data_IF_829602880819
#
_entry.id   IF_829602880819
#
_cell.length_a   1.000
_cell.length_b   1.000
_cell.length_c   1.000
_cell.angle_alpha   90.00
_cell.angle_beta   90.00
_cell.angle_gamma   90.00
#
_symmetry.space_group_name_H-M   'P 1'
#
loop_
_entity.id
_entity.type
_entity.pdbx_description
1 polymer ?
#
# COMPACT_ATOMS: atom_id res chain seq x y z
N UNK A 1 -17.73 2.61 -9.90
CA UNK A 1 -18.02 2.31 -8.51
C UNK A 1 -19.28 1.50 -8.35
N UNK A 2 -19.42 0.52 -8.02
CA UNK A 2 -20.28 -0.78 -7.66
C UNK A 2 -20.91 -0.47 -6.36
N UNK A 3 -22.30 -0.60 -6.47
CA UNK A 3 -23.33 -0.52 -5.58
C UNK A 3 -23.90 -2.38 -5.52
N UNK A 4 -23.69 -3.03 -4.30
CA UNK A 4 -23.82 -4.34 -3.49
C UNK A 4 -24.74 -3.71 -2.82
N UNK A 5 -26.07 -4.21 -3.19
CA UNK A 5 -27.41 -3.62 -2.04
C UNK A 5 -28.14 -4.83 -2.04
N UNK A 6 -28.34 -5.31 -0.91
CA UNK A 6 -29.88 -5.65 -0.39
C UNK A 6 -31.05 -4.90 -0.69
N UNK A 7 -31.78 -6.00 -1.32
CA UNK A 7 -33.20 -5.25 -1.49
C UNK A 7 -34.68 -5.60 -1.64
N UNK A 8 -34.45 -6.79 -0.15
CA UNK A 8 -35.08 -7.37 0.65
C UNK A 8 -36.08 -5.66 1.09
N UNK A 9 -37.05 -6.07 2.07
CA UNK A 9 -38.41 -5.33 2.61
C UNK A 9 -38.40 -4.31 3.41
N UNK A 10 -36.72 -4.38 4.54
CA UNK A 10 -36.59 -3.85 5.12
C UNK A 10 -35.93 -2.48 4.25
N UNK A 11 -34.92 -2.79 3.79
CA UNK A 11 -34.37 -2.02 3.09
C UNK A 11 -34.83 -0.63 2.44
N UNK A 12 -36.08 -0.77 2.68
CA UNK A 12 -37.04 0.36 1.54
C UNK A 12 -36.75 1.35 1.70
N UNK A 13 -36.80 2.25 2.96
CA UNK A 13 -36.34 3.71 3.36
C UNK A 13 -34.71 3.87 2.89
N UNK A 14 -33.83 3.65 3.31
CA UNK A 14 -32.76 3.66 2.62
C UNK A 14 -32.43 3.88 1.05
N UNK A 15 -32.94 2.59 0.69
CA UNK A 15 -32.97 2.24 -1.02
C UNK A 15 -33.64 3.90 -1.55
N UNK A 16 -34.79 4.33 -1.15
CA UNK A 16 -35.42 5.53 -1.45
C UNK A 16 -34.82 6.84 -0.91
N UNK A 17 -33.89 7.05 0.43
CA UNK A 17 -32.91 7.56 0.66
C UNK A 17 -31.38 8.09 -0.32
N UNK A 18 -31.29 7.05 -0.87
CA UNK A 18 -30.19 6.72 -1.81
C UNK A 18 -30.78 7.45 -3.30
N UNK A 19 -31.68 7.05 -3.52
CA UNK A 19 -32.96 7.10 -4.93
C UNK A 19 -32.72 8.93 -5.00
N UNK A 20 -33.42 9.52 -4.27
CA UNK A 20 -33.73 10.87 -3.66
C UNK A 20 -32.48 11.68 -4.05
N UNK A 21 -31.07 11.50 -3.44
CA UNK A 21 -30.15 11.95 -3.35
C UNK A 21 -28.96 11.77 -4.16
N UNK A 22 -29.32 10.60 -5.41
CA UNK A 22 -27.97 10.08 -6.42
C UNK A 22 -27.85 11.12 -7.24
N UNK A 23 -29.17 12.30 -7.37
CA UNK A 23 -28.14 13.32 -8.45
C UNK A 23 -27.30 14.29 -7.61
N UNK A 24 -27.42 14.31 -6.60
CA UNK A 24 -26.52 15.74 -5.97
C UNK A 24 -25.08 14.18 -5.65
N UNK A 25 -25.33 13.46 -5.15
CA UNK A 25 -24.12 12.33 -5.38
C UNK A 25 -23.68 12.66 -6.27
N UNK A 26 -24.22 12.28 -7.54
CA UNK A 26 -23.19 12.45 -8.64
C UNK A 26 -22.83 13.66 -8.84
N UNK A 27 -23.45 14.15 -9.07
CA UNK A 27 -22.80 15.92 -9.26
C UNK A 27 -21.63 16.47 -8.36
N UNK A 28 -21.95 15.97 -7.21
CA UNK A 28 -20.77 16.27 -6.25
C UNK A 28 -19.44 15.28 -6.63
N UNK A 29 -19.33 14.41 -7.29
CA UNK A 29 -18.36 13.85 -7.52
C UNK A 29 -17.92 14.04 -8.60
N UNK A 30 -18.20 14.67 -9.62
CA UNK A 30 -18.31 14.96 -11.09
C UNK A 30 -17.38 16.48 -11.11
N UNK A 31 -18.22 17.26 -10.00
CA UNK A 31 -17.22 18.44 -9.89
C UNK A 31 -15.85 18.13 -9.00
N UNK A 32 -15.69 17.65 -8.75
CA UNK A 32 -14.32 17.14 -7.48
C UNK A 32 -13.33 16.23 -8.50
N UNK A 33 -14.02 15.33 -9.22
CA UNK A 33 -12.98 14.56 -9.95
C UNK A 33 -12.91 15.20 -11.49
N UNK A 34 -12.82 16.09 -11.46
CA UNK A 34 -12.38 16.87 -13.27
C UNK A 34 -11.34 16.25 -13.41
N UNK A 35 -12.05 15.94 -15.13
CA UNK A 35 -10.92 14.73 -15.90
C UNK A 35 -11.16 12.97 -15.88
N UNK A 36 -11.97 13.07 -14.99
CA UNK A 36 -12.11 11.79 -14.55
C UNK A 36 -13.63 10.98 -15.43
N UNK A 37 -13.81 9.88 -15.99
CA UNK A 37 -15.02 8.94 -16.52
C UNK A 37 -15.38 8.42 -14.95
N UNK A 38 -16.62 8.94 -14.21
CA UNK A 38 -17.38 8.30 -13.79
C UNK A 38 -18.31 7.06 -14.07
N UNK A 39 -17.98 5.83 -13.91
CA UNK A 39 -19.04 4.69 -14.21
C UNK A 39 -19.38 4.05 -12.84
N UNK A 40 -20.80 3.57 -12.59
CA UNK A 40 -21.62 3.18 -11.54
C UNK A 40 -22.02 1.79 -12.39
N UNK A 41 -22.36 0.89 -11.33
CA UNK A 41 -22.73 -0.70 -11.47
C UNK A 41 -23.41 -0.70 -10.45
N UNK A 42 -24.91 -1.42 -10.10
CA UNK A 42 -25.89 -2.09 -9.32
C UNK A 42 -25.50 -4.10 -9.11
N UNK A 43 -25.32 -4.32 -8.21
CA UNK A 43 -25.45 -5.66 -7.99
C UNK A 43 -26.42 -5.33 -7.08
N UNK A 44 -27.46 -6.14 -6.95
CA UNK A 44 -29.21 -6.15 -6.30
C UNK A 44 -29.23 -7.69 -6.11
N UNK A 45 -28.71 -8.13 -4.34
CA UNK A 45 -29.08 -9.14 -3.44
C UNK A 45 -30.28 -9.17 -3.05
N UNK A 46 -31.29 -10.68 -2.83
CA UNK A 46 -31.91 -11.06 -1.93
C UNK A 46 -31.82 -12.47 -1.23
N UNK A 47 -32.94 -12.68 -0.88
CA UNK A 47 -32.38 -14.50 -0.34
C UNK A 47 -32.35 -15.67 -1.51
N UNK A 48 -32.49 -16.44 -1.34
CA UNK A 48 -32.27 -17.75 -2.22
C UNK A 48 -33.87 -18.56 -1.58
N UNK A 49 -33.97 -19.33 -2.66
CA UNK A 49 -35.55 -20.39 -2.78
C UNK A 49 -34.82 -21.54 -1.94
N UNK A 50 -36.22 -21.87 -0.77
CA UNK A 50 -37.51 -21.13 -1.18
C UNK A 50 -37.83 -19.60 -0.09
N UNK A 51 -37.11 -19.20 -0.15
CA UNK A 51 -37.38 -17.56 1.12
C UNK A 51 -37.54 -16.56 0.25
N UNK A 52 -37.18 -16.23 -0.98
CA UNK A 52 -37.28 -15.92 -1.73
C UNK A 52 -37.44 -16.21 -3.58
N UNK A 53 -38.28 -16.09 -3.71
CA UNK A 53 -38.77 -17.07 -5.30
C UNK A 53 -38.66 -16.05 -6.60
N UNK A 54 -38.13 -14.87 -6.30
CA UNK A 54 -38.10 -13.87 -6.86
C UNK A 54 -36.78 -13.83 -8.25
N UNK A 55 -35.68 -13.63 -7.14
CA UNK A 55 -34.21 -13.58 -7.41
C UNK A 55 -33.08 -13.43 -6.32
N UNK A 56 -32.20 -15.03 -6.75
CA UNK A 56 -31.18 -14.08 -5.64
C UNK A 56 -29.80 -12.90 -5.89
N UNK A 57 -29.74 -12.66 -7.16
CA UNK A 57 -29.26 -11.48 -7.37
C UNK A 57 -29.41 -10.96 -8.75
N UNK A 58 -29.55 -9.87 -9.20
CA UNK A 58 -29.49 -9.19 -10.60
C UNK A 58 -28.22 -7.77 -10.79
N UNK A 59 -27.86 -8.02 -12.09
CA UNK A 59 -26.26 -7.24 -12.06
C UNK A 59 -26.85 -6.08 -13.32
N UNK A 60 -26.13 -5.87 -12.83
CA UNK A 60 -27.02 -4.45 -13.95
C UNK A 60 -24.65 -3.65 -13.81
N UNK A 61 -23.91 -4.14 -15.22
CA UNK A 61 -23.16 -3.62 -15.05
C UNK A 61 -22.63 -2.22 -15.18
N UNK A 62 -21.36 -1.35 -15.45
CA UNK A 62 -20.78 -0.20 -15.36
C UNK A 62 -21.62 0.94 -16.49
N UNK A 63 -22.01 1.89 -16.29
CA UNK A 63 -22.55 3.02 -17.30
C UNK A 63 -22.02 3.76 -16.65
N UNK A 64 -21.69 5.46 -17.46
CA UNK A 64 -21.64 6.31 -17.29
C UNK A 64 -23.07 7.37 -17.49
N UNK A 65 -24.01 7.04 -17.92
CA UNK A 65 -25.30 7.11 -18.42
C UNK A 65 -25.84 7.46 -16.64
N UNK A 66 -25.81 8.07 -16.16
CA UNK A 66 -26.27 8.97 -14.69
C UNK A 66 -28.05 8.20 -14.43
N UNK A 67 -28.87 9.06 -15.57
CA UNK A 67 -30.25 8.71 -16.29
C UNK A 67 -30.35 6.83 -16.03
N UNK A 68 -29.34 6.41 -16.83
CA UNK A 68 -29.89 4.93 -16.56
C UNK A 68 -29.78 4.13 -15.45
N UNK A 69 -28.50 4.49 -14.08
CA UNK A 69 -28.81 4.17 -13.32
C UNK A 69 -29.70 4.51 -12.40
N UNK A 70 -29.80 5.92 -12.31
CA UNK A 70 -31.38 6.52 -11.50
C UNK A 70 -32.12 5.64 -11.66
N UNK A 71 -32.35 5.18 -13.08
CA UNK A 71 -33.95 4.40 -13.57
C UNK A 71 -33.61 2.98 -12.92
N UNK A 72 -32.50 2.28 -13.16
CA UNK A 72 -32.19 1.00 -12.56
C UNK A 72 -32.36 1.14 -10.83
N UNK A 73 -31.97 2.05 -10.17
CA UNK A 73 -31.96 2.24 -8.73
C UNK A 73 -33.60 2.35 -8.05
N UNK A 74 -34.13 3.50 -9.24
CA UNK A 74 -35.68 2.94 -8.78
C UNK A 74 -36.26 2.14 -9.36
N UNK A 75 -35.96 0.93 -10.04
CA UNK A 75 -36.56 -0.13 -10.33
C UNK A 75 -36.24 -1.02 -9.06
N UNK A 76 -35.70 -0.98 -7.91
CA UNK A 76 -35.19 -1.84 -7.15
C UNK A 76 -36.72 -0.94 -6.55
N UNK A 77 -37.45 -2.69 -5.88
CA UNK A 77 -38.60 -2.76 -5.41
C UNK A 77 -38.51 -3.73 -4.08
N UNK A 78 -38.04 -3.29 -2.83
CA UNK A 78 -37.83 -4.19 -1.83
C UNK A 78 -39.31 -5.03 -1.87
N UNK A 79 -38.70 -6.48 -1.63
CA UNK A 79 -39.52 -7.63 -1.62
C UNK A 79 -39.65 -8.39 -0.10
N UNK A 80 -40.36 -9.04 0.26
CA UNK A 80 -40.07 -10.35 1.65
C UNK A 80 -38.96 -10.73 1.19
N UNK A 81 -38.36 -10.98 2.42
CA UNK A 81 -36.80 -12.00 2.27
C UNK A 81 -36.83 -13.40 2.72
N UNK A 82 -38.04 -13.22 3.70
CA UNK A 82 -38.29 -14.77 4.13
C UNK A 82 -37.94 -15.27 5.89
N UNK A 83 -36.44 -15.74 5.71
CA UNK A 83 -35.72 -15.57 6.98
C UNK A 83 -34.75 -14.04 7.09
N UNK A 84 -34.46 -14.10 8.19
CA UNK A 84 -33.64 -12.79 8.18
C UNK A 84 -32.44 -12.65 7.59
N UNK A 85 -31.42 -13.61 7.64
CA UNK A 85 -30.24 -13.55 6.30
C UNK A 85 -30.86 -13.57 5.10
N UNK A 86 -29.46 -12.70 4.21
CA UNK A 86 -29.91 -13.17 3.10
C UNK A 86 -28.50 -13.22 2.62
N UNK A 87 -28.59 -13.21 0.93
CA UNK A 87 -27.42 -14.16 -0.28
C UNK A 87 -26.60 -12.78 0.06
N UNK A 88 -25.93 -12.35 0.71
CA UNK A 88 -24.46 -11.53 0.88
C UNK A 88 -23.69 -11.74 -0.20
N UNK A 89 -23.42 -13.27 0.27
CA UNK A 89 -22.30 -13.66 -0.15
C UNK A 89 -22.45 -13.89 -2.02
N UNK A 90 -23.20 -14.24 -2.42
CA UNK A 90 -23.46 -14.43 -3.82
C UNK A 90 -23.75 -12.82 -4.64
N UNK A 91 -24.16 -12.03 -3.89
CA UNK A 91 -24.21 -10.52 -4.28
C UNK A 91 -22.46 -10.24 -4.34
N UNK A 92 -21.50 -10.20 -3.96
CA UNK A 92 -20.52 -10.09 -3.81
C UNK A 92 -19.31 -11.02 -5.01
N UNK A 93 -19.86 -12.32 -4.82
CA UNK A 93 -19.52 -13.12 -5.95
C UNK A 93 -20.07 -12.36 -7.28
N UNK A 94 -21.16 -12.15 -7.36
CA UNK A 94 -21.39 -11.58 -9.01
C UNK A 94 -20.99 -10.29 -8.87
N UNK A 95 -20.51 -9.65 -8.28
CA UNK A 95 -20.43 -7.89 -8.20
C UNK A 95 -18.50 -7.95 -8.90
N UNK A 96 -17.78 -9.38 -8.32
CA UNK A 96 -16.49 -9.79 -8.54
C UNK A 96 -16.42 -10.74 -10.25
N UNK A 97 -17.14 -11.31 -10.55
CA UNK A 97 -17.45 -12.40 -11.89
C UNK A 97 -18.48 -11.61 -12.90
N UNK A 98 -19.21 -11.40 -12.51
CA UNK A 98 -20.13 -10.31 -13.59
C UNK A 98 -20.09 -8.84 -13.72
N UNK A 99 -19.12 -8.41 -13.19
CA UNK A 99 -19.03 -6.59 -13.39
C UNK A 99 -17.84 -6.69 -14.47
N UNK A 100 -18.00 -5.56 -15.37
CA UNK A 100 -16.94 -5.17 -16.07
C UNK A 100 -15.87 -4.53 -15.86
N UNK A 101 -15.41 -4.70 -14.41
CA UNK A 101 -14.15 -3.88 -13.58
C UNK A 101 -13.14 -3.41 -14.85
N UNK A 102 -12.69 -1.95 -14.91
CA UNK A 102 -11.71 -2.33 -15.59
C UNK A 102 -10.13 -1.77 -15.66
N UNK A 103 -9.28 -2.15 -15.81
CA UNK A 103 -8.28 -2.29 -15.50
C UNK A 103 -7.38 -0.90 -14.89
N UNK A 104 -7.71 0.20 -15.88
CA UNK A 104 -7.00 1.57 -15.61
C UNK A 104 -7.76 2.24 -14.65
N UNK A 105 -8.82 1.59 -13.68
CA UNK A 105 -9.59 2.12 -13.21
C UNK A 105 -9.15 2.42 -11.50
N UNK A 106 -9.63 3.44 -10.66
CA UNK A 106 -10.03 3.29 -9.10
C UNK A 106 -11.71 2.56 -8.87
N UNK A 107 -11.29 1.14 -8.69
CA UNK A 107 -12.15 0.79 -8.14
C UNK A 107 -12.58 0.80 -7.06
N UNK A 108 -13.96 0.97 -6.97
CA UNK A 108 -14.58 1.38 -5.12
C UNK A 108 -16.23 -0.18 -5.34
N UNK A 109 -15.87 -0.84 -4.48
CA UNK A 109 -16.97 -1.37 -4.10
C UNK A 109 -18.18 -1.16 -2.38
N UNK A 110 -19.38 -0.99 -3.06
CA UNK A 110 -20.29 -0.79 -1.85
C UNK A 110 -21.05 -1.14 -1.54
N UNK A 111 -20.94 -2.50 -0.49
CA UNK A 111 -21.62 -3.37 0.10
C UNK A 111 -22.78 -2.23 1.31
N UNK A 112 -24.17 -2.55 0.84
CA UNK A 112 -25.24 -2.14 2.19
C UNK A 112 -25.98 -3.36 2.09
N UNK A 113 -26.41 -3.59 3.39
CA UNK A 113 -27.49 -3.98 3.98
C UNK A 113 -27.77 -3.88 5.08
N UNK A 114 -29.12 -4.32 5.79
CA UNK A 114 -29.44 -4.43 6.84
C UNK A 114 -29.99 -5.91 7.59
N UNK A 115 -29.61 -7.14 6.95
CA UNK A 115 -29.54 -7.99 7.36
C UNK A 115 -27.97 -8.86 7.29
N UNK A 116 -27.60 -9.83 8.24
CA UNK A 116 -26.63 -10.68 8.11
C UNK A 116 -26.34 -11.46 7.11
N UNK A 117 -24.89 -12.23 6.41
CA UNK A 117 -24.92 -13.38 5.67
C UNK A 117 -25.65 -14.27 6.05
N UNK A 118 -25.92 -15.23 5.48
CA UNK A 118 -25.75 -17.07 6.22
C UNK A 118 -24.95 -17.55 6.53
N UNK A 119 -25.07 -18.56 7.68
CA UNK A 119 -24.01 -19.13 8.20
C UNK A 119 -23.43 -18.36 9.86
N UNK A 120 -23.35 -19.69 10.11
CA UNK A 120 -22.75 -19.58 11.32
C UNK A 120 -21.77 -18.86 11.77
N UNK A 121 -20.56 -18.50 11.07
CA UNK A 121 -19.92 -17.54 11.19
C UNK A 121 -20.34 -16.14 11.06
N UNK A 122 -21.21 -15.97 10.34
CA UNK A 122 -21.83 -14.29 10.39
C UNK A 122 -23.32 -13.95 11.13
N UNK A 123 -24.19 -15.14 11.57
CA UNK A 123 -24.96 -14.81 13.00
C UNK A 123 -25.20 -16.22 13.71
N UNK A 124 -26.35 -15.93 15.00
CA UNK A 124 -26.37 -16.82 15.55
C UNK A 124 -28.04 -17.07 15.81
N UNK A 125 -28.90 -16.81 14.50
CA UNK A 125 -29.98 -16.91 14.21
C UNK A 125 -30.43 -18.00 13.92
N UNK A 126 -31.23 -18.67 15.15
CA UNK A 126 -32.12 -20.07 15.20
C UNK A 126 -33.03 -19.81 13.66
N UNK A 127 -33.62 -19.14 13.42
CA UNK A 127 -34.65 -19.41 11.92
C UNK A 127 -33.58 -18.80 10.29
N UNK A 128 -31.95 -18.90 10.40
CA UNK A 128 -31.22 -18.75 9.66
C UNK A 128 -31.67 -20.59 8.40
N UNK A 129 -32.01 -20.49 7.63
CA UNK A 129 -32.07 -21.22 6.86
C UNK A 129 -31.17 -22.11 6.11
N UNK A 130 -29.80 -21.53 6.02
CA UNK A 130 -28.19 -21.89 5.41
C UNK A 130 -27.80 -21.75 6.36
N UNK A 131 -27.68 -22.28 7.88
CA UNK A 131 -26.87 -22.54 8.45
C UNK A 131 -25.68 -22.35 8.64
N UNK A 132 -25.20 -23.14 7.27
CA UNK A 132 -24.09 -23.95 7.06
C UNK A 132 -23.44 -22.92 5.73
N UNK A 133 -24.02 -21.89 5.43
CA UNK A 133 -23.70 -20.77 4.88
C UNK A 133 -24.31 -20.56 3.46
N UNK A 134 -24.10 -19.92 2.67
CA UNK A 134 -24.62 -19.86 1.01
C UNK A 134 -24.16 -20.86 0.58
N UNK A 135 -25.81 -21.76 -0.14
CA UNK A 135 -25.90 -22.73 -0.58
C UNK A 135 -24.88 -22.92 -2.06
N UNK A 136 -24.92 -21.87 -2.53
CA UNK A 136 -23.78 -21.61 -3.48
C UNK A 136 -22.22 -22.22 -3.38
N UNK A 137 -21.91 -21.79 -1.91
CA UNK A 137 -20.43 -22.25 -1.78
C UNK A 137 -19.43 -21.17 -1.12
N UNK A 138 -20.29 -19.83 -1.53
CA UNK A 138 -19.66 -18.59 -1.83
C UNK A 138 -19.53 -18.32 0.12
N UNK A 139 -18.04 -17.15 -0.03
CA UNK A 139 -18.43 -17.03 1.37
C UNK A 139 -18.33 -15.40 1.12
N UNK A 140 -18.31 -13.98 2.54
CA UNK A 140 -18.15 -12.86 1.99
C UNK A 140 -17.00 -12.32 2.17
N UNK A 141 -16.24 -12.76 2.98
CA UNK A 141 -14.58 -12.38 3.21
C UNK A 141 -13.92 -13.03 2.53
N UNK A 142 -14.20 -13.87 1.36
CA UNK A 142 -13.00 -14.72 0.95
C UNK A 142 -13.55 -13.61 -0.60
N UNK A 143 -14.64 -13.24 -0.84
CA UNK A 143 -15.17 -12.80 -1.99
C UNK A 143 -14.31 -11.79 -1.99
N UNK A 144 -14.38 -10.53 -0.95
CA UNK A 144 -13.72 -9.33 -0.99
C UNK A 144 -11.90 -9.71 -0.45
N UNK A 145 -11.28 -10.26 -0.08
CA UNK A 145 -10.33 -11.43 -0.25
C UNK A 145 -10.01 -11.10 -1.64
N UNK A 146 -10.62 -11.95 -2.73
CA UNK A 146 -10.67 -12.22 -3.99
C UNK A 146 -10.90 -10.71 -4.66
N UNK A 147 -11.58 -10.09 -4.38
CA UNK A 147 -11.58 -8.94 -5.37
C UNK A 147 -10.76 -8.02 -4.92
N UNK A 148 -9.89 -7.83 -3.55
CA UNK A 148 -8.27 -7.33 -3.73
C UNK A 148 -7.52 -7.79 -4.32
N UNK A 149 -7.52 -9.21 -4.52
CA UNK A 149 -6.24 -10.17 -4.83
C UNK A 149 -6.31 -10.09 -6.45
N UNK A 150 -7.63 -9.55 -6.84
CA UNK A 150 -7.80 -9.54 -8.29
C UNK A 150 -7.58 -8.22 -9.15
N UNK A 151 -7.28 -7.24 -8.00
CA UNK A 151 -7.31 -6.25 -8.51
C UNK A 151 -6.53 -4.93 -7.86
N UNK A 152 -5.58 -5.53 -7.27
CA UNK A 152 -4.73 -5.18 -6.25
C UNK A 152 -5.40 -3.86 -5.34
N UNK A 153 -4.07 -2.50 -5.55
CA UNK A 153 -4.50 -1.68 -4.63
C UNK A 153 -5.73 -0.51 -5.20
N UNK A 154 -5.70 -0.61 -5.98
CA UNK A 154 -6.99 0.14 -7.20
C UNK A 154 -8.61 -0.59 -6.42
N UNK A 155 -8.42 -1.42 -5.84
CA UNK A 155 -9.80 -1.73 -4.96
C UNK A 155 -9.88 -1.34 -4.10
N UNK A 156 -11.01 -0.29 -3.81
CA UNK A 156 -11.87 -0.08 -2.33
C UNK A 156 -12.78 -0.83 -1.91
N UNK A 157 -13.06 -1.08 -0.87
CA UNK A 157 -13.75 -1.88 -0.11
C UNK A 157 -14.31 -1.35 0.86
N UNK A 158 -15.98 -0.97 0.83
CA UNK A 158 -16.33 -0.17 1.99
C UNK A 158 -18.01 -1.23 2.37
N UNK A 159 -18.01 -1.50 3.65
CA UNK A 159 -18.87 -2.29 3.84
C UNK A 159 -20.24 -1.01 4.90
N UNK A 160 -21.50 -1.06 4.17
CA UNK A 160 -22.36 -0.50 5.32
C UNK A 160 -23.47 -1.06 5.35
N UNK A 161 -23.84 -1.23 6.94
CA UNK A 161 -24.70 -1.86 7.71
C UNK A 161 -25.69 -0.59 8.26
N UNK A 162 -26.91 -0.92 7.74
CA UNK A 162 -27.64 -0.37 7.80
C UNK A 162 -28.64 -0.34 9.46
N UNK A 163 -28.21 -1.36 10.14
CA UNK A 163 -28.70 -1.39 11.62
C UNK A 163 -28.13 -2.10 12.32
N UNK A 164 -27.49 -2.35 13.29
CA UNK A 164 -27.13 -2.94 14.49
C UNK A 164 -26.89 -4.36 14.81
N UNK A 165 -28.06 -5.30 13.87
CA UNK A 165 -28.18 -6.38 14.04
C UNK A 165 -26.88 -6.90 12.74
N UNK A 166 -26.49 -6.28 12.08
CA UNK A 166 -25.57 -6.84 11.25
C UNK A 166 -23.73 -6.17 11.25
N UNK A 167 -24.13 -5.46 12.74
CA UNK A 167 -22.48 -4.89 12.61
C UNK A 167 -21.12 -5.60 12.59
N UNK A 168 -21.33 -6.94 13.60
CA UNK A 168 -20.31 -8.01 13.75
C UNK A 168 -20.23 -8.58 12.20
N UNK A 169 -20.97 -8.78 11.63
CA UNK A 169 -20.83 -9.54 9.94
C UNK A 169 -20.31 -8.44 9.37
N UNK A 170 -20.74 -7.16 9.21
CA UNK A 170 -20.06 -6.28 8.25
C UNK A 170 -18.87 -6.20 8.60
N UNK A 171 -18.67 -5.68 9.91
CA UNK A 171 -17.56 -5.56 10.49
C UNK A 171 -16.10 -6.34 9.90
N UNK A 172 -16.67 -7.75 9.97
CA UNK A 172 -16.00 -8.86 10.09
C UNK A 172 -15.50 -9.52 8.19
N UNK A 173 -16.13 -8.62 7.61
CA UNK A 173 -16.21 -8.33 5.62
C UNK A 173 -15.22 -7.83 5.32
N UNK A 174 -15.33 -6.14 5.98
CA UNK A 174 -14.86 -5.24 5.84
C UNK A 174 -13.28 -5.22 6.25
N UNK A 175 -13.47 -6.11 7.34
CA UNK A 175 -12.05 -6.53 8.20
C UNK A 175 -10.92 -7.42 7.37
N UNK A 176 -11.54 -8.40 6.79
CA UNK A 176 -10.96 -9.13 6.09
C UNK A 176 -10.01 -8.67 5.08
N UNK A 177 -10.02 -7.56 4.53
CA UNK A 177 -9.11 -6.77 3.51
C UNK A 177 -8.33 -6.00 3.69
N UNK A 178 -7.18 -5.19 3.68
CA UNK A 178 -6.12 -4.50 4.59
C UNK A 178 -7.08 -3.06 4.03
N UNK A 179 -7.25 -2.55 4.28
CA UNK A 179 -8.18 -0.78 4.04
C UNK A 179 -9.49 -1.15 4.02
N UNK A 180 -10.02 -2.07 4.15
CA UNK A 180 -10.99 -2.07 4.11
C UNK A 180 -12.21 -1.51 5.35
N UNK A 181 -13.35 -0.81 4.81
CA UNK A 181 -13.81 -0.19 6.20
C UNK A 181 -15.51 -0.34 6.56
N UNK A 182 -15.87 -0.64 7.46
CA UNK A 182 -17.27 -0.63 7.61
C UNK A 182 -17.93 0.72 8.55
N UNK A 183 -19.02 1.00 7.65
CA UNK A 183 -19.97 2.12 8.29
C UNK A 183 -21.14 1.46 9.23
N UNK A 184 -21.05 2.33 10.25
CA UNK A 184 -22.65 1.91 10.69
C UNK A 184 -23.66 3.29 10.49
N UNK A 185 -24.75 2.86 9.99
CA UNK A 185 -25.55 3.43 10.08
C UNK A 185 -27.37 3.15 10.87
N UNK A 186 -27.60 4.48 11.60
CA UNK A 186 -28.66 4.36 12.07
C UNK A 186 -29.56 4.72 11.88
N UNK A 187 -30.02 5.69 10.68
CA UNK A 187 -31.00 6.06 10.02
C UNK A 187 -30.50 6.23 8.54
N UNK A 188 -31.79 5.93 7.86
CA UNK A 188 -31.97 5.98 6.35
C UNK A 188 -30.85 7.35 5.45
N UNK A 189 -31.60 8.34 5.82
CA UNK A 189 -30.55 9.87 5.75
C UNK A 189 -29.49 9.71 5.34
N UNK A 190 -28.64 8.54 6.72
CA UNK A 190 -27.13 8.98 6.42
C UNK A 190 -26.43 8.64 5.69
N UNK A 191 -27.20 7.23 5.03
CA UNK A 191 -26.55 6.24 3.60
C UNK A 191 -26.00 7.42 2.89
N UNK A 192 -26.78 8.48 2.23
CA UNK A 192 -26.39 9.36 0.76
C UNK A 192 -24.98 10.25 1.75
N UNK A 193 -24.88 10.44 2.91
CA UNK A 193 -23.59 11.43 3.25
C UNK A 193 -22.42 10.23 3.73
N UNK A 194 -23.24 9.57 4.06
CA UNK A 194 -21.85 7.78 3.87
C UNK A 194 -21.16 8.16 2.50
N UNK A 195 -22.01 7.52 1.65
CA UNK A 195 -21.22 7.53 0.29
C UNK A 195 -20.83 8.77 -0.30
N UNK A 196 -21.12 10.01 -0.05
CA UNK A 196 -20.33 11.20 -0.65
C UNK A 196 -19.41 11.14 0.24
N UNK A 197 -19.17 10.47 1.53
CA UNK A 197 -17.47 10.95 2.33
C UNK A 197 -16.42 10.02 1.91
N UNK A 198 -17.27 8.92 1.93
CA UNK A 198 -16.34 7.59 1.12
C UNK A 198 -15.64 7.86 -0.27
N UNK A 199 -16.50 8.99 -1.34
CA UNK A 199 -16.36 9.47 -2.69
C UNK A 199 -15.05 10.82 -2.33
N UNK A 200 -15.25 11.58 -1.43
CA UNK A 200 -14.29 12.58 -1.11
C UNK A 200 -12.88 12.02 -0.96
N UNK A 201 -12.83 11.06 0.32
CA UNK A 201 -12.06 10.25 0.63
C UNK A 201 -10.73 9.74 -0.86
N UNK A 202 -11.83 9.14 -1.56
CA UNK A 202 -11.06 8.79 -2.51
C UNK A 202 -10.67 9.83 -3.83
N UNK A 203 -11.53 10.87 -3.98
CA UNK A 203 -11.00 12.08 -4.73
C UNK A 203 -9.74 13.07 -3.95
N UNK A 204 -9.47 12.70 -2.94
CA UNK A 204 -7.94 13.11 -2.04
C UNK A 204 -7.35 12.66 -2.23
N UNK A 205 -7.17 10.83 -2.40
CA UNK A 205 -6.69 9.80 -2.77
C UNK A 205 -5.74 9.97 -4.02
N UNK A 206 -6.83 10.38 -5.03
CA UNK A 206 -6.85 10.54 -6.78
C UNK A 206 -5.92 11.77 -6.62
N UNK A 207 -6.14 13.02 -6.14
CA UNK A 207 -5.48 14.03 -6.54
C UNK A 207 -4.07 13.91 -5.45
N UNK A 208 -3.48 12.63 -4.52
CA UNK A 208 -2.25 12.58 -4.22
C UNK A 208 -1.48 11.34 -5.38
N UNK A 209 -1.71 10.98 -5.61
CA UNK A 209 -2.02 9.97 -6.73
C UNK A 209 -1.14 10.94 -7.79
N UNK A 210 -1.80 11.97 -8.28
CA UNK A 210 -1.61 13.25 -9.30
C UNK A 210 -0.61 13.81 -9.37
N UNK A 211 0.01 13.88 -7.78
CA UNK A 211 1.01 15.05 -7.15
C UNK A 211 2.26 13.95 -7.23
N UNK A 212 1.87 12.45 -7.02
CA UNK A 212 3.15 11.84 -7.29
C UNK A 212 3.50 11.59 -8.25
N UNK A 213 2.23 11.33 -9.23
CA UNK A 213 2.64 11.60 -10.44
C UNK A 213 4.01 12.00 -10.74
N UNK A 214 3.32 13.45 -10.93
CA UNK A 214 3.81 14.53 -11.39
C UNK A 214 5.33 14.71 -10.99
N UNK A 215 5.65 14.35 -9.57
CA UNK A 215 6.86 14.31 -9.17
C UNK A 215 7.63 13.18 -10.07
N UNK A 216 6.74 11.94 -9.95
CA UNK A 216 7.66 10.82 -10.67
C UNK A 216 8.41 11.45 -12.45
N UNK A 217 7.34 11.93 -13.02
CA UNK A 217 7.59 12.37 -14.36
C UNK A 217 8.75 13.55 -14.20
N UNK A 218 8.52 14.65 -13.51
CA UNK A 218 9.70 15.70 -12.85
C UNK A 218 10.96 15.15 -12.78
N UNK A 219 11.24 13.76 -12.82
CA UNK A 219 12.45 13.18 -12.09
C UNK A 219 12.90 11.61 -12.39
N UNK A 220 12.12 11.66 -13.98
CA UNK A 220 12.23 10.61 -14.82
C UNK A 220 12.17 9.24 -14.05
N UNK A 221 11.10 9.00 -13.04
CA UNK A 221 11.38 8.20 -12.47
C UNK A 221 12.71 7.85 -11.46
N UNK A 222 13.84 8.76 -10.94
CA UNK A 222 14.76 8.16 -10.38
C UNK A 222 15.21 9.36 -9.41
N UNK A 223 14.15 9.05 -8.07
CA UNK A 223 14.96 9.77 -6.98
C UNK A 223 14.60 8.41 -5.55
N UNK A 224 14.91 9.78 -4.67
CA UNK A 224 14.98 8.36 -3.11
C UNK A 224 13.31 8.53 -2.44
N UNK A 225 13.26 7.55 -2.31
CA UNK A 225 11.59 7.61 -1.40
C UNK A 225 11.41 8.35 -0.01
N UNK A 226 12.25 8.62 0.34
CA UNK A 226 11.99 9.32 1.96
C UNK A 226 12.61 11.02 0.89
N UNK A 227 13.10 11.31 0.63
CA UNK A 227 13.14 12.87 -0.07
C UNK A 227 11.91 13.00 -1.07
N UNK A 228 11.46 11.95 -1.58
CA UNK A 228 10.20 12.41 -2.06
C UNK A 228 9.22 12.36 -0.92
N UNK A 229 9.07 11.39 -0.39
CA UNK A 229 8.02 11.68 0.82
C UNK A 229 7.75 13.22 1.45
N UNK A 230 8.59 13.52 1.96
CA UNK A 230 9.41 15.01 2.94
C UNK A 230 9.03 16.02 1.99
N UNK A 231 9.16 16.12 0.34
CA UNK A 231 9.30 17.01 -0.41
C UNK A 231 7.54 16.85 -1.25
N UNK A 232 6.84 15.90 -0.86
CA UNK A 232 5.26 15.70 -0.97
C UNK A 232 4.20 16.35 0.28
N UNK A 233 5.45 16.23 1.44
CA UNK A 233 4.61 16.34 2.88
C UNK A 233 3.94 15.00 3.27
N UNK A 234 4.01 13.61 2.43
CA UNK A 234 3.15 12.53 2.69
C UNK A 234 4.51 10.99 3.84
N UNK A 235 3.49 10.49 4.35
CA UNK A 235 4.52 9.58 4.77
C UNK A 235 5.03 8.65 3.69
N UNK A 236 6.14 8.13 3.89
CA UNK A 236 6.69 6.71 3.18
C UNK A 236 5.74 5.68 3.13
N UNK A 237 4.83 4.93 3.56
CA UNK A 237 4.05 3.83 3.12
C UNK A 237 2.73 4.88 2.25
N UNK A 238 2.24 6.20 2.55
CA UNK A 238 1.58 6.67 1.52
C UNK A 238 2.11 6.54 0.43
N UNK A 239 3.45 7.64 -0.08
CA UNK A 239 4.48 7.47 -1.05
C UNK A 239 4.23 5.80 -2.35
N UNK A 240 4.68 5.10 -1.12
CA UNK A 240 4.60 3.66 -1.72
C UNK A 240 3.39 3.10 -2.22
N UNK A 241 2.24 3.64 -1.16
CA UNK A 241 0.96 3.03 -2.09
C UNK A 241 0.70 3.54 -2.91
N UNK A 242 0.96 4.84 -3.27
CA UNK A 242 0.28 5.92 -4.33
C UNK A 242 1.22 5.08 -5.68
N UNK A 243 2.53 4.98 -5.44
CA UNK A 243 3.31 4.40 -6.63
C UNK A 243 2.92 2.92 -6.72
N UNK A 244 2.33 1.82 -6.18
CA UNK A 244 1.98 0.81 -6.33
C UNK A 244 0.17 1.21 -7.06
N UNK A 245 -0.40 1.75 -6.77
CA UNK A 245 -1.46 1.84 -7.78
C UNK A 245 -0.73 2.65 -8.71
N UNK A 246 -0.29 3.78 -9.12
CA UNK A 246 0.27 4.26 -10.64
C UNK A 246 0.98 2.90 -11.29
N UNK A 247 0.98 2.45 -11.01
CA UNK A 247 1.98 0.81 -11.91
C UNK A 247 0.38 0.60 -12.14
N UNK A 248 0.04 -0.27 -11.59
CA UNK A 248 -1.20 -0.83 -11.48
C UNK A 248 -2.12 -0.28 -12.45
N UNK A 249 -2.19 0.85 -12.68
CA UNK A 249 -3.00 1.68 -13.22
C UNK A 249 -2.83 2.20 -14.94
N UNK A 250 -0.96 1.73 -15.19
CA UNK A 250 -0.37 1.76 -16.25
C UNK A 250 0.32 3.55 -16.48
N UNK A 251 0.04 3.92 -15.48
CA UNK A 251 0.31 5.43 -15.81
C UNK A 251 1.83 5.73 -15.45
N UNK A 252 2.74 4.90 -14.68
CA UNK A 252 4.08 4.52 -14.92
C UNK A 252 4.36 3.25 -15.30
N UNK A 253 5.40 3.19 -15.72
CA UNK A 253 5.93 1.74 -16.22
C UNK A 253 6.47 0.76 -15.21
N UNK A 254 7.17 1.78 -14.24
CA UNK A 254 8.23 0.65 -12.82
C UNK A 254 8.17 1.56 -11.45
N UNK A 255 8.80 1.15 -10.84
CA UNK A 255 8.96 1.37 -9.48
C UNK A 255 10.39 2.20 -9.63
N UNK A 256 10.40 3.61 -8.87
CA UNK A 256 11.26 4.42 -8.90
C UNK A 256 12.28 4.07 -9.17
N UNK A 257 13.59 4.29 -9.47
CA UNK A 257 15.18 3.94 -9.52
C UNK A 257 15.74 4.66 -8.31
N UNK A 258 15.94 4.27 -7.37
CA UNK A 258 17.13 5.10 -6.10
C UNK A 258 17.70 5.75 -7.21
N UNK A 259 17.72 7.12 -6.87
CA UNK A 259 19.38 7.46 -7.03
C UNK A 259 20.14 7.44 -6.11
N UNK A 260 21.05 6.91 -6.73
CA UNK A 260 22.71 6.36 -5.92
C UNK A 260 22.47 8.18 -5.34
N UNK A 261 22.30 8.14 -4.09
CA UNK A 261 22.37 9.49 -3.22
C UNK A 261 23.81 10.16 -3.45
N UNK A 262 23.97 11.28 -4.26
CA UNK A 262 24.69 11.96 -5.02
C UNK A 262 25.60 12.48 -3.08
N UNK A 263 27.10 11.91 -3.06
CA UNK A 263 28.00 12.55 -2.60
C UNK A 263 27.39 13.79 -1.50
N UNK A 264 26.53 15.01 -2.12
CA UNK A 264 26.36 16.26 -1.35
C UNK A 264 24.56 15.86 -0.40
N UNK A 265 24.16 14.70 -0.54
CA UNK A 265 22.41 14.42 0.45
C UNK A 265 22.85 14.48 1.40
N UNK A 266 23.86 13.90 1.63
CA UNK A 266 24.17 14.08 3.30
C UNK A 266 25.46 14.99 4.13
N UNK A 267 26.42 15.21 3.33
CA UNK A 267 27.42 16.19 3.53
C UNK A 267 28.40 15.57 4.25
N UNK A 268 28.31 14.60 4.42
CA UNK A 268 29.21 13.79 4.89
C UNK A 268 30.27 13.50 4.58
N UNK A 269 31.86 14.30 4.85
CA UNK A 269 33.18 14.04 4.08
C UNK A 269 33.97 13.45 5.27
N UNK A 270 34.62 12.84 4.20
CA UNK A 270 35.45 11.44 4.83
C UNK A 270 37.12 11.66 3.58
N UNK A 271 37.87 12.20 4.50
CA UNK A 271 39.27 11.80 4.03
C UNK A 271 39.82 10.66 4.39
N UNK A 272 40.21 10.02 3.60
CA UNK A 272 41.12 8.83 3.47
C UNK A 272 43.19 9.39 4.21
N UNK A 273 43.32 8.70 4.93
CA UNK A 273 44.43 8.75 5.16
C UNK A 273 45.85 7.69 4.18
N UNK A 274 46.97 7.78 4.95
CA UNK A 274 48.03 7.08 3.49
C UNK A 274 48.24 5.89 4.85
N UNK A 275 48.90 5.18 4.16
CA UNK A 275 49.56 4.07 3.86
C UNK A 275 51.00 3.85 3.94
N UNK A 276 51.67 3.06 4.76
CA UNK A 276 53.60 3.16 4.41
C UNK A 276 53.60 2.44 3.23
N UNK A 277 54.84 2.77 2.28
CA UNK A 277 55.07 2.27 1.38
C UNK A 277 55.69 0.35 1.67
N UNK A 278 56.12 0.70 2.96
CA UNK A 278 56.37 -0.71 3.18
C UNK A 278 55.85 -0.80 4.89
N UNK A 279 55.54 -2.09 4.71
CA UNK A 279 54.66 -2.58 5.93
C UNK A 279 55.94 -3.88 6.78
N UNK A 280 55.30 -4.51 8.09
CA UNK A 280 56.04 -6.05 8.09
C UNK A 280 54.93 -6.35 8.78
N UNK A 281 55.11 -7.83 8.68
CA UNK A 281 54.57 -8.65 8.91
C UNK A 281 54.18 -8.50 10.62
N UNK A 282 53.03 -9.16 11.15
CA UNK A 282 52.92 -9.08 12.18
C UNK A 282 52.83 -7.55 13.53
N UNK A 283 53.13 -6.14 12.70
CA UNK A 283 53.67 -5.13 13.05
C UNK A 283 52.27 -4.17 12.99
N UNK A 284 51.60 -3.85 13.83
CA UNK A 284 50.77 -3.31 13.87
C UNK A 284 51.36 -1.62 13.20
N UNK A 285 50.51 -0.98 12.87
CA UNK A 285 50.08 0.42 11.75
C UNK A 285 48.88 1.07 12.38
N UNK A 286 49.41 2.82 12.21
CA UNK A 286 48.03 3.44 12.46
C UNK A 286 47.55 4.01 11.52
N UNK A 287 46.18 3.86 10.56
CA UNK A 287 45.63 4.43 9.40
C UNK A 287 44.68 5.35 9.97
N UNK A 288 44.37 6.50 9.80
CA UNK A 288 43.88 7.42 9.91
C UNK A 288 42.45 7.97 9.10
N UNK A 289 41.03 7.70 9.41
CA UNK A 289 40.54 8.24 8.74
C UNK A 289 39.49 9.47 9.57
N UNK A 290 39.57 10.21 8.53
CA UNK A 290 38.53 12.18 9.32
C UNK A 290 37.53 12.23 8.40
N UNK A 291 36.42 12.43 9.32
CA UNK A 291 35.07 12.13 9.41
C UNK A 291 34.76 13.56 9.44
N UNK A 292 33.53 13.97 8.39
CA UNK A 292 33.42 15.57 9.17
C UNK A 292 31.72 15.21 8.96
N UNK A 293 30.58 15.47 9.98
CA UNK A 293 29.15 15.02 10.00
C UNK A 293 28.99 16.31 9.93
N UNK A 294 27.87 16.93 9.31
CA UNK A 294 27.24 18.20 9.03
C UNK A 294 25.57 18.19 9.55
N UNK A 295 25.23 16.74 10.25
CA UNK A 295 24.08 16.66 10.58
C UNK A 295 23.86 17.17 12.06
N UNK A 296 22.62 17.17 12.05
CA UNK A 296 22.16 17.76 13.82
C UNK A 296 21.81 16.25 14.49
N UNK A 297 21.84 14.50 13.61
CA UNK A 297 22.26 13.87 14.12
C UNK A 297 23.01 13.28 14.45
N UNK A 298 23.38 12.04 15.48
CA UNK A 298 24.72 11.01 15.12
C UNK A 298 24.43 10.37 13.62
N UNK A 299 25.79 9.81 12.95
CA UNK A 299 25.98 9.06 12.33
C UNK A 299 26.83 7.86 12.34
N UNK A 300 25.88 6.99 12.39
CA UNK A 300 26.64 5.54 12.70
C UNK A 300 27.76 5.34 11.15
N UNK A 301 29.02 5.07 11.07
CA UNK A 301 29.75 4.81 9.62
C UNK A 301 30.52 3.50 10.08
N UNK A 302 30.60 2.63 9.14
CA UNK A 302 31.65 1.07 9.62
C UNK A 302 32.68 1.37 8.11
N UNK A 303 34.15 1.82 8.49
CA UNK A 303 35.35 1.23 8.02
C UNK A 303 35.71 0.12 7.71
N UNK A 304 35.92 -0.44 6.90
CA UNK A 304 36.47 -2.35 6.34
C UNK A 304 38.01 -1.58 5.81
N UNK A 305 39.03 -2.33 6.44
CA UNK A 305 40.12 -2.29 5.85
C UNK A 305 40.30 -3.65 5.43
N UNK A 306 41.07 -4.16 4.28
CA UNK A 306 41.51 -5.57 3.76
C UNK A 306 42.68 -5.22 3.05
N UNK A 307 43.31 -6.18 3.82
CA UNK A 307 44.89 -6.57 3.32
C UNK A 307 44.86 -7.54 2.61
N UNK A 308 45.60 -7.51 1.34
CA UNK A 308 45.44 -8.45 -0.08
C UNK A 308 47.06 -8.44 -0.16
N UNK A 309 47.49 -9.55 -0.29
CA UNK A 309 48.71 -10.36 -0.80
C UNK A 309 48.43 -11.11 -1.86
N UNK A 310 49.50 -11.97 -2.10
CA UNK A 310 49.64 -12.72 -3.73
C UNK A 310 49.25 -13.84 -2.97
N UNK A 311 49.07 -14.63 -1.67
CA UNK A 311 48.15 -15.40 -0.65
C UNK A 311 46.88 -15.31 -0.61
N UNK A 312 46.27 -13.83 -0.63
CA UNK A 312 44.90 -13.96 -0.82
C UNK A 312 44.83 -12.79 0.22
N UNK A 313 43.85 -12.92 0.96
CA UNK A 313 43.39 -11.45 2.19
C UNK A 313 43.87 -12.33 2.86
N UNK A 314 44.55 -11.34 3.61
CA UNK A 314 45.92 -11.39 4.64
C UNK A 314 44.99 -11.17 6.14
N UNK A 315 44.25 -9.62 6.32
CA UNK A 315 43.91 -9.34 7.39
C UNK A 315 42.09 -8.64 6.65
N UNK A 316 41.73 -8.45 7.42
CA UNK A 316 39.88 -7.94 7.55
C UNK A 316 40.04 -6.90 8.70
N UNK A 317 40.14 -5.67 8.64
CA UNK A 317 39.25 -5.17 10.14
C UNK A 317 38.14 -4.70 9.56
N UNK A 318 37.13 -4.25 10.28
CA UNK A 318 36.12 -4.05 10.13
C UNK A 318 34.74 -2.97 11.48
N UNK A 319 35.76 -2.12 11.65
CA UNK A 319 35.12 -1.15 12.71
C UNK A 319 33.74 -0.17 12.66
N UNK A 320 32.99 -0.42 13.54
CA UNK A 320 31.89 0.76 13.69
C UNK A 320 31.99 2.27 14.57
N UNK A 321 31.59 3.15 14.23
CA UNK A 321 31.83 4.29 14.89
C UNK A 321 30.98 4.92 14.66
N UNK A 322 30.19 5.98 15.75
CA UNK A 322 29.25 6.53 15.84
C UNK A 322 29.87 8.27 15.50
N UNK A 323 29.62 9.20 14.53
CA UNK A 323 30.21 10.41 14.54
C UNK A 323 29.09 11.40 15.02
N UNK A 324 29.27 12.46 16.02
CA UNK A 324 28.45 12.85 16.76
C UNK A 324 27.91 13.96 15.69
N UNK A 325 26.83 14.55 15.98
CA UNK A 325 26.29 15.56 15.06
C UNK A 325 26.81 17.01 15.07
N UNK A 326 27.17 17.69 13.87
CA UNK A 326 28.19 19.02 13.38
C UNK A 326 29.12 19.07 13.91
N UNK A 327 29.97 17.48 13.70
CA UNK A 327 30.78 17.20 14.49
C UNK A 327 32.29 16.86 13.46
N UNK A 328 33.70 17.06 13.55
CA UNK A 328 34.61 16.31 13.08
C UNK A 328 35.65 15.83 14.05
N UNK A 329 35.55 14.48 13.34
CA UNK A 329 36.09 13.07 13.94
C UNK A 329 37.62 12.94 13.26
N UNK A 330 38.88 12.88 14.08
CA UNK A 330 39.64 11.46 13.79
C UNK A 330 39.47 10.04 14.08
N UNK A 331 39.44 9.44 13.28
CA UNK A 331 39.51 7.82 13.41
C UNK A 331 40.83 7.38 13.51
N UNK A 332 40.81 6.17 14.14
CA UNK A 332 42.54 5.87 14.18
C UNK A 332 42.17 4.30 14.06
N UNK A 333 42.90 3.64 13.22
CA UNK A 333 42.72 2.19 12.69
C UNK A 333 43.82 1.77 13.24
N UNK A 334 44.00 0.49 13.89
CA UNK A 334 44.99 -0.10 13.77
C UNK A 334 44.91 -1.39 13.05
N UNK A 335 45.95 -1.53 12.15
CA UNK A 335 45.84 -2.63 10.97
C UNK A 335 47.38 -3.55 11.54
N UNK A 336 47.06 -4.65 11.42
CA UNK A 336 48.34 -5.72 11.73
C UNK A 336 48.27 -6.97 10.71
N UNK A 337 49.15 -6.11 9.50
CA UNK A 337 49.26 -7.44 8.51
C UNK A 337 49.99 -8.79 8.57
N UNK A 338 48.63 -9.75 9.02
CA UNK A 338 48.82 -11.19 9.25
C UNK A 338 49.28 -12.10 7.98
N UNK A 339 50.83 -11.28 6.66
CA UNK A 339 51.41 -11.98 6.19
C UNK A 339 52.55 -12.29 6.71
N UNK A 340 53.05 -13.51 6.76
CA UNK A 340 54.86 -13.61 6.77
C UNK A 340 55.39 -13.89 5.62
N UNK A 341 54.98 -13.89 4.48
CA UNK A 341 55.98 -14.08 3.43
C UNK A 341 56.36 -12.52 2.59
N UNK A 342 57.38 -12.21 2.31
CA UNK A 342 57.47 -10.65 1.59
C UNK A 342 57.29 -10.76 0.53
N UNK A 343 56.13 -9.51 0.27
CA UNK A 343 56.11 -9.81 -1.10
C UNK A 343 54.93 -8.42 -1.81
N UNK A 344 54.51 -8.36 -2.23
CA UNK A 344 53.48 -7.11 -3.06
C UNK A 344 52.25 -7.46 -2.17
N UNK A 345 51.53 -5.96 -1.50
CA UNK A 345 50.38 -5.76 -1.08
C UNK A 345 49.42 -5.12 -1.51
N UNK A 346 48.48 -5.41 -1.40
CA UNK A 346 47.32 -4.03 -1.42
C UNK A 346 46.52 -3.55 -0.38
N UNK A 347 46.21 -2.79 0.13
CA UNK A 347 45.02 -2.57 1.16
C UNK A 347 44.00 -1.65 0.48
N UNK A 348 42.73 -2.03 0.40
CA UNK A 348 41.43 -1.78 0.68
C UNK A 348 41.16 -0.96 1.14
N UNK A 349 40.63 0.27 1.41
CA UNK A 349 39.99 0.73 2.40
C UNK A 349 38.74 1.63 2.01
N UNK A 350 37.67 0.62 3.37
CA UNK A 350 36.35 1.85 2.49
C UNK A 350 35.56 2.13 3.53
N UNK A 351 35.13 3.54 3.43
CA UNK A 351 33.78 3.79 4.45
C UNK A 351 32.59 3.45 4.19
N UNK A 352 31.52 3.19 4.70
CA UNK A 352 30.44 2.59 4.59
C UNK A 352 29.42 3.58 5.63
N UNK A 353 28.01 3.82 5.45
CA UNK A 353 27.09 4.02 5.99
C UNK A 353 25.89 3.39 5.40
N UNK A 354 25.28 2.65 6.60
CA UNK A 354 24.26 1.64 6.53
C UNK A 354 25.47 0.64 4.89
N UNK A 355 24.60 0.48 4.27
CA UNK A 355 24.50 -0.21 2.62
C UNK A 355 25.84 0.81 1.67
N UNK A 356 25.86 1.93 2.16
CA UNK A 356 26.27 3.05 0.98
C UNK A 356 27.61 3.03 1.15
N UNK A 357 28.81 3.45 0.40
CA UNK A 357 29.85 3.96 0.46
C UNK A 357 30.10 5.48 0.23
N UNK A 358 30.68 5.71 1.44
CA UNK A 358 31.33 6.73 1.48
C UNK A 358 32.34 7.39 0.91
N UNK A 359 33.50 6.56 1.25
CA UNK A 359 34.83 6.58 0.20
C UNK A 359 35.64 4.98 0.36
N UNK A 360 36.51 5.59 -0.80
CA UNK A 360 37.23 4.06 -0.86
C UNK A 360 38.39 4.79 -1.73
N UNK A 361 39.68 4.04 -1.26
CA UNK A 361 40.84 4.10 -1.63
C UNK A 361 41.43 2.83 -1.91
N UNK A 362 42.40 2.47 -3.06
CA UNK A 362 43.42 1.22 -2.91
C UNK A 362 44.70 1.84 -2.76
N UNK A 363 45.42 1.15 -1.76
CA UNK A 363 46.53 1.42 -1.64
C UNK A 363 47.83 0.04 -2.11
N UNK A 364 48.76 0.86 -2.88
CA UNK A 364 49.85 -0.31 -3.12
C UNK A 364 51.02 0.13 -2.17
N UNK A 365 51.16 -1.27 -1.50
CA UNK A 365 52.85 -1.45 -0.79
C UNK A 365 53.53 -2.64 -0.92
N UNK A 366 54.02 -2.78 0.18
CA UNK A 366 55.12 -4.24 0.38
C UNK A 366 55.33 -4.71 1.64
N UNK A 367 54.78 -5.99 1.97
CA UNK A 367 54.82 -6.39 3.26
C UNK A 367 56.97 -7.16 3.44
N UNK A 368 57.06 -6.93 4.25
CA UNK A 368 58.35 -7.34 4.94
C UNK A 368 58.69 -7.89 6.11
N UNK A 369 59.28 -9.06 5.70
CA UNK A 369 59.33 -10.35 7.18
C UNK A 369 59.87 -9.92 8.36
N UNK A 370 59.52 -10.20 9.42
CA UNK A 370 59.66 -9.75 10.93
C UNK A 370 61.24 -9.87 11.00
#
# INVERSE_FOLDING_TARGET
MAFVVDTTGSMKDDIRAVKDRLFDIVDHITRRTEGLEIRFAVVSYRDHPPQDLSYVTRVFDFTSKVKKIHKQISKLKPSLGGDPPEAVADGLYDARTKLSWAPDAYKVLLLIGDAPPHGRAYNTLKDDYWPDGCPAGHDPREEVVSLRRDHGSTMFIFVVGCNEAVEQSFRSIAEAVEGGRYFSLQEANELPEAILNILEEIGDLIEDDRRVLAYYESHDGVFDLREAAESLGIDIRTLKTSLSRLIELGHIPRWPRGRPLSPDSMGIDVELGSVPDAIVGGRPFKYGVRVRNPSSSVVAIRVVASLITDDGISEIINEQHDVGPRSEQQLELTLVPMAFEAGRATIRVEVLYGSRQLASQIYRTRVYEV
#
